data_IF_720913903677
#
_entry.id   IF_720913903677
#
_cell.length_a   1.000
_cell.length_b   1.000
_cell.length_c   1.000
_cell.angle_alpha   90.00
_cell.angle_beta   90.00
_cell.angle_gamma   90.00
#
_symmetry.space_group_name_H-M   'P 1'
#
loop_
_entity.id
_entity.type
_entity.pdbx_description
1 polymer ?
#
# COMPACT_ATOMS: atom_id res chain seq x y z
N UNK A 1 3.07 -5.11 14.06
CA UNK A 1 4.47 -3.64 13.37
C UNK A 1 4.14 -2.68 12.58
N UNK A 2 4.81 -1.89 13.03
CA UNK A 2 4.20 -0.40 12.02
C UNK A 2 5.71 -0.02 11.10
N UNK A 3 5.96 -0.44 10.28
CA UNK A 3 6.90 -0.35 9.20
C UNK A 3 7.12 1.42 8.55
N UNK A 4 7.78 2.28 8.88
CA UNK A 4 7.84 3.50 8.04
C UNK A 4 9.00 3.19 7.10
N UNK A 5 8.25 3.33 5.57
CA UNK A 5 9.35 3.40 4.65
C UNK A 5 10.16 4.83 4.40
N UNK A 6 11.66 4.00 3.84
CA UNK A 6 12.10 5.13 3.46
C UNK A 6 11.83 5.22 2.03
N UNK A 7 12.58 6.98 1.28
CA UNK A 7 11.63 7.33 -0.38
C UNK A 7 12.82 6.45 -0.58
N UNK A 8 13.46 5.18 -0.82
CA UNK A 8 14.23 4.20 -1.69
C UNK A 8 13.21 3.51 -2.02
N UNK A 9 11.96 2.92 -1.14
CA UNK A 9 11.08 1.76 -1.36
C UNK A 9 10.40 2.10 -2.59
N UNK A 10 11.02 0.96 -3.30
CA UNK A 10 10.38 1.14 -4.76
C UNK A 10 8.66 0.45 -4.80
N UNK A 11 7.67 0.90 -6.22
CA UNK A 11 6.31 0.75 -6.37
C UNK A 11 6.48 -1.11 -5.62
N UNK A 12 7.21 -2.11 -6.11
CA UNK A 12 6.93 -3.58 -5.71
C UNK A 12 6.77 -3.94 -4.36
N UNK A 13 6.92 -2.76 -3.21
CA UNK A 13 7.01 -3.24 -1.78
C UNK A 13 5.47 -2.59 -1.93
N UNK A 14 4.88 -1.18 -2.81
CA UNK A 14 3.28 -1.05 -2.47
C UNK A 14 2.50 -2.32 -2.92
N UNK A 15 2.99 -2.68 -4.56
CA UNK A 15 2.23 -4.11 -4.89
C UNK A 15 1.97 -5.37 -3.99
N UNK A 16 3.11 -5.84 -3.61
CA UNK A 16 3.59 -6.60 -2.49
C UNK A 16 2.38 -6.88 -0.98
N UNK A 17 2.72 -5.08 -0.44
CA UNK A 17 2.04 -5.24 1.05
C UNK A 17 0.66 -4.52 0.91
N UNK A 18 0.30 -3.76 -0.24
CA UNK A 18 -0.52 -2.99 -0.07
C UNK A 18 -1.79 -3.79 -1.25
N UNK A 19 -1.25 -4.27 -1.99
CA UNK A 19 -2.35 -4.51 -3.29
C UNK A 19 -2.75 -5.82 -3.76
N UNK A 20 -2.51 -6.90 -2.16
CA UNK A 20 -2.15 -8.56 -2.43
C UNK A 20 -3.23 -8.42 -0.91
N UNK A 21 -3.47 -9.78 -0.65
CA UNK A 21 -4.35 -9.91 0.49
C UNK A 21 -3.77 -10.98 1.57
N UNK A 22 -3.13 -10.53 2.49
CA UNK A 22 -2.31 -11.74 3.34
C UNK A 22 -3.30 -13.06 3.28
N UNK A 23 -4.69 -12.28 3.53
CA UNK A 23 -5.71 -13.82 3.51
C UNK A 23 -5.27 -15.12 2.66
N UNK A 24 -5.03 -14.40 1.20
CA UNK A 24 -4.15 -15.35 -0.12
C UNK A 24 -3.25 -15.59 -0.53
N UNK A 25 -2.28 -14.73 0.18
CA UNK A 25 -0.94 -14.73 -0.20
C UNK A 25 0.21 -14.01 0.96
N UNK A 26 1.04 -15.02 1.30
CA UNK A 26 2.31 -14.80 2.01
C UNK A 26 3.07 -13.67 1.95
N UNK A 27 2.96 -12.60 2.13
CA UNK A 27 3.45 -10.95 1.63
C UNK A 27 4.47 -11.58 2.27
N UNK A 28 5.13 -12.21 3.04
CA UNK A 28 6.77 -12.31 3.59
C UNK A 28 7.83 -13.43 2.86
N UNK A 29 7.10 -14.19 1.71
CA UNK A 29 7.90 -15.27 1.28
C UNK A 29 8.78 -14.61 0.39
N UNK A 30 10.16 -15.35 0.54
CA UNK A 30 11.14 -14.64 0.36
C UNK A 30 11.70 -13.55 0.41
N UNK A 31 11.08 -13.03 1.33
CA UNK A 31 11.78 -11.20 1.74
C UNK A 31 12.68 -12.01 3.18
N UNK A 32 13.80 -10.95 3.35
CA UNK A 32 14.51 -10.93 4.82
C UNK A 32 13.66 -10.09 5.61
N UNK A 33 13.20 -10.65 6.50
CA UNK A 33 12.81 -9.95 7.69
C UNK A 33 13.41 -10.20 8.93
N UNK A 34 13.26 -9.23 10.42
CA UNK A 34 13.64 -9.15 11.48
C UNK A 34 12.76 -9.29 12.24
N UNK A 35 12.93 -9.64 13.57
CA UNK A 35 11.74 -9.40 14.49
C UNK A 35 11.70 -9.08 15.58
N UNK A 36 11.03 -7.73 15.65
CA UNK A 36 10.54 -6.84 17.01
C UNK A 36 11.04 -7.96 18.39
N UNK A 37 10.94 -7.09 19.68
CA UNK A 37 11.13 -7.70 21.10
C UNK A 37 9.91 -9.16 21.06
N UNK A 38 8.42 -8.12 20.53
CA UNK A 38 7.15 -9.15 20.61
C UNK A 38 6.77 -10.41 19.55
N UNK A 39 8.29 -10.26 18.85
CA UNK A 39 8.24 -11.71 17.79
C UNK A 39 7.19 -11.36 16.57
N UNK A 40 6.94 -10.48 16.41
CA UNK A 40 6.42 -10.06 14.83
C UNK A 40 7.57 -9.79 13.70
N UNK A 41 7.17 -9.74 12.90
CA UNK A 41 8.63 -9.18 11.58
C UNK A 41 8.09 -7.97 11.48
N UNK A 42 9.63 -7.35 11.08
CA UNK A 42 9.47 -6.23 10.50
C UNK A 42 10.42 -6.25 9.27
N UNK A 43 10.29 -5.33 7.72
CA UNK A 43 11.15 -5.75 7.16
C UNK A 43 12.70 -5.31 7.32
N UNK A 44 13.87 -5.86 6.34
CA UNK A 44 15.23 -5.67 6.76
C UNK A 44 15.60 -4.80 5.75
N UNK A 45 14.72 -4.44 4.47
CA UNK A 45 14.88 -3.00 3.75
C UNK A 45 13.73 -2.35 3.21
N UNK A 46 14.30 -1.02 2.73
CA UNK A 46 13.49 0.40 2.36
C UNK A 46 12.67 0.72 4.03
N UNK A 47 12.86 0.94 4.64
CA UNK A 47 12.61 1.33 6.32
C UNK A 47 13.75 1.85 6.78
N UNK A 48 13.06 3.15 7.27
CA UNK A 48 13.92 3.63 8.02
C UNK A 48 13.77 3.74 9.55
N UNK A 49 12.05 3.10 10.05
CA UNK A 49 12.15 3.09 11.49
C UNK A 49 11.41 1.51 11.44
N UNK A 50 11.15 1.52 12.96
CA UNK A 50 9.74 0.66 13.03
C UNK A 50 9.32 0.81 13.91
N UNK A 51 7.83 1.02 14.95
CA UNK A 51 7.10 0.63 15.96
C UNK A 51 6.43 -1.20 16.39
N UNK A 52 6.50 -1.44 17.48
CA UNK A 52 5.59 -2.45 17.86
C UNK A 52 4.72 -1.82 18.59
N UNK A 53 3.58 -2.28 18.52
CA UNK A 53 2.54 -2.15 18.76
C UNK A 53 1.95 -3.02 19.80
N UNK A 54 1.43 -2.98 20.64
CA UNK A 54 0.71 -3.62 22.14
C UNK A 54 -0.99 -2.90 21.95
N UNK A 55 -2.03 -3.75 20.87
CA UNK A 55 -3.20 -3.47 20.81
C UNK A 55 -3.83 -3.10 22.41
N UNK A 56 -4.66 -2.27 22.99
CA UNK A 56 -5.17 -1.74 23.63
C UNK A 56 -6.79 -1.91 24.04
N UNK A 57 -7.23 -1.14 22.74
CA UNK A 57 -8.62 -1.53 21.88
C UNK A 57 -8.99 -1.59 21.19
N UNK A 58 -10.25 -1.65 20.14
CA UNK A 58 -10.67 -1.61 18.98
C UNK A 58 -11.71 -1.24 19.01
N UNK A 59 -12.25 -0.21 18.24
CA UNK A 59 -13.38 0.80 17.73
C UNK A 59 -13.77 -0.13 16.43
N UNK A 60 -15.22 -0.51 16.43
CA UNK A 60 -15.41 -0.88 15.12
C UNK A 60 -16.57 0.59 14.55
N UNK A 61 -16.10 0.81 13.28
CA UNK A 61 -16.57 2.05 12.10
C UNK A 61 -17.18 1.58 11.26
N UNK A 62 -17.83 -0.07 11.15
CA UNK A 62 -18.68 -0.53 10.05
C UNK A 62 -17.65 -0.64 9.02
N UNK A 63 -17.36 0.07 8.05
CA UNK A 63 -16.81 0.08 7.13
C UNK A 63 -15.14 0.08 7.36
N UNK A 64 -14.66 0.47 8.57
CA UNK A 64 -13.16 0.14 8.73
C UNK A 64 -13.20 0.14 10.31
N UNK A 65 -11.93 -0.40 10.76
CA UNK A 65 -12.00 -0.65 13.07
C UNK A 65 -10.73 0.17 13.01
N UNK A 66 -10.82 1.23 14.23
CA UNK A 66 -9.75 2.15 14.56
C UNK A 66 -8.90 0.99 15.93
N UNK A 67 -7.66 1.00 16.14
CA UNK A 67 -6.86 0.44 17.07
C UNK A 67 -6.52 1.45 17.74
N UNK A 68 -6.48 1.26 19.09
CA UNK A 68 -5.50 1.92 20.04
C UNK A 68 -4.86 1.19 20.52
N UNK A 69 -3.51 1.72 20.37
CA UNK A 69 -2.43 1.06 20.72
C UNK A 69 -0.97 1.60 21.69
N UNK A 70 -0.55 0.97 22.12
CA UNK A 70 0.21 1.32 23.05
C UNK A 70 1.66 1.26 22.58
N UNK A 71 2.49 1.99 22.22
CA UNK A 71 4.27 2.01 21.64
C UNK A 71 5.14 1.06 22.69
N UNK A 72 5.23 -0.13 22.35
CA UNK A 72 6.40 -1.49 23.46
C UNK A 72 7.77 -1.26 22.69
N UNK A 73 8.12 -0.87 21.32
CA UNK A 73 9.57 -0.81 21.11
C UNK A 73 8.97 0.20 19.84
N UNK A 74 10.45 1.23 19.73
CA UNK A 74 10.27 2.02 18.59
C UNK A 74 11.99 2.03 18.14
N UNK A 75 11.69 1.74 16.66
CA UNK A 75 13.94 1.94 16.06
C UNK A 75 13.72 2.87 15.37
N UNK A 76 15.07 3.91 14.80
CA UNK A 76 15.46 4.67 13.59
C UNK A 76 16.13 3.40 13.58
N UNK A 77 16.00 2.89 12.35
CA UNK A 77 16.62 1.87 11.78
C UNK A 77 18.51 2.99 10.69
N UNK A 78 18.29 3.80 10.38
CA UNK A 78 19.35 5.02 9.77
C UNK A 78 18.10 6.07 9.15
N UNK A 79 19.06 7.01 8.42
CA UNK A 79 18.80 8.34 8.45
C UNK A 79 18.25 8.59 7.05
N UNK A 80 18.04 7.93 6.39
CA UNK A 80 17.14 7.73 5.48
C UNK A 80 16.05 8.37 5.46
N UNK A 81 15.18 9.62 4.44
CA UNK A 81 14.22 10.12 4.89
C UNK A 81 13.15 9.33 4.62
N UNK A 82 11.87 9.66 5.11
CA UNK A 82 10.76 8.59 5.45
C UNK A 82 9.68 8.86 4.23
N UNK A 83 9.50 8.24 3.81
CA UNK A 83 8.38 8.23 2.48
C UNK A 83 7.01 9.00 2.98
N UNK A 84 6.93 10.00 2.39
CA UNK A 84 5.37 10.69 2.63
C UNK A 84 4.37 10.46 1.83
N UNK A 85 3.06 10.72 1.70
CA UNK A 85 2.40 10.06 0.78
C UNK A 85 2.28 10.78 -0.57
N UNK A 86 2.67 11.75 -0.15
CA UNK A 86 2.90 13.29 -1.32
C UNK A 86 4.42 12.56 -2.32
N UNK A 87 5.40 12.39 -1.56
CA UNK A 87 6.43 11.85 -2.52
C UNK A 87 6.13 10.52 -2.92
N UNK A 88 5.57 9.65 -2.10
CA UNK A 88 4.66 8.21 -3.73
C UNK A 88 4.15 8.39 -4.59
N UNK A 89 2.87 9.30 -4.37
CA UNK A 89 1.92 9.83 -5.62
C UNK A 89 2.89 10.52 -6.45
N UNK A 90 3.62 11.34 -5.86
CA UNK A 90 4.66 12.33 -7.01
C UNK A 90 6.12 11.41 -8.00
N UNK A 91 6.39 10.25 -7.32
CA UNK A 91 7.88 9.70 -7.60
C UNK A 91 7.94 8.56 -7.61
N UNK A 92 6.93 7.41 -6.79
CA UNK A 92 6.90 6.31 -6.75
C UNK A 92 5.72 5.37 -7.78
N UNK A 93 4.43 6.01 -7.00
CA UNK A 93 3.56 5.55 -7.92
C UNK A 93 3.67 5.59 -9.31
N UNK A 94 3.36 4.31 -9.81
CA UNK A 94 3.03 4.31 -11.70
C UNK A 94 2.51 5.55 -11.97
N UNK A 95 2.63 6.73 -12.94
CA UNK A 95 2.11 7.64 -13.81
C UNK A 95 0.56 6.52 -15.03
N UNK A 96 -0.21 6.74 -15.04
CA UNK A 96 -0.42 6.42 -15.88
C UNK A 96 -0.48 6.74 -17.74
N UNK A 97 -0.19 6.11 -18.32
CA UNK A 97 0.56 6.28 -19.47
C UNK A 97 -1.01 6.17 -20.41
N UNK A 98 -1.65 7.56 -19.93
CA UNK A 98 -3.08 8.22 -20.84
C UNK A 98 -3.00 8.50 -22.18
N UNK A 99 -1.54 9.11 -22.94
CA UNK A 99 -1.79 9.67 -24.31
C UNK A 99 -2.10 8.61 -25.72
N UNK A 100 -3.33 9.65 -25.96
CA UNK A 100 -3.75 8.59 -27.32
C UNK A 100 -4.51 7.11 -26.60
N UNK A 101 -4.67 7.07 -25.41
CA UNK A 101 -5.56 5.87 -24.85
C UNK A 101 -6.92 6.64 -24.86
N UNK A 102 -8.19 5.75 -24.76
CA UNK A 102 -9.69 5.95 -24.57
C UNK A 102 -9.64 4.71 -23.81
N UNK A 103 -10.80 5.00 -22.57
CA UNK A 103 -11.40 4.28 -21.86
C UNK A 103 -11.27 4.81 -19.92
N UNK A 104 -10.89 3.78 -19.12
CA UNK A 104 -11.02 4.18 -17.91
C UNK A 104 -9.94 3.87 -16.86
N UNK A 105 -9.49 4.67 -16.02
CA UNK A 105 -8.12 4.91 -15.46
C UNK A 105 -8.43 4.41 -14.06
N UNK A 106 -7.51 3.14 -13.59
CA UNK A 106 -7.96 3.01 -11.95
C UNK A 106 -6.75 4.46 -11.03
N UNK A 107 -7.83 5.40 -10.17
CA UNK A 107 -6.98 5.92 -10.05
C UNK A 107 -6.14 5.88 -8.65
N UNK A 108 -6.30 4.48 -8.16
CA UNK A 108 -5.82 3.97 -7.36
C UNK A 108 -4.62 3.19 -8.16
N UNK A 109 -4.01 2.73 -8.73
CA UNK A 109 -3.09 1.92 -9.48
C UNK A 109 -2.76 2.31 -10.77
N UNK A 110 -3.76 3.17 -11.34
CA UNK A 110 -3.49 3.49 -12.66
C UNK A 110 -3.25 2.64 -13.55
N UNK A 111 -4.19 1.09 -13.26
CA UNK A 111 -4.94 0.29 -14.62
C UNK A 111 -5.29 1.16 -15.18
N UNK A 112 -5.66 0.80 -16.84
CA UNK A 112 -6.40 0.86 -17.67
C UNK A 112 -7.18 -0.13 -18.46
N UNK A 113 -8.73 -0.08 -18.30
CA UNK A 113 -9.49 -0.58 -18.85
C UNK A 113 -9.88 0.04 -20.21
N UNK A 114 -9.33 -0.56 -21.44
CA UNK A 114 -9.86 -0.15 -22.76
C UNK A 114 -11.19 -0.56 -23.07
N UNK A 115 -12.25 0.22 -23.02
CA UNK A 115 -13.90 0.53 -23.34
C UNK A 115 -14.69 1.73 -23.05
N UNK A 116 -15.58 1.60 -24.00
CA UNK A 116 -16.11 2.82 -23.98
C UNK A 116 -16.97 3.25 -22.73
N UNK A 117 -17.69 1.93 -22.51
CA UNK A 117 -18.52 2.11 -21.18
C UNK A 117 -17.17 0.97 -19.77
N UNK A 118 -17.55 1.86 -18.34
CA UNK A 118 -16.79 1.08 -17.39
C UNK A 118 -18.58 -0.05 -16.89
N UNK A 119 -18.08 -0.84 -16.74
CA UNK A 119 -18.72 -2.60 -15.74
C UNK A 119 -19.24 -1.80 -14.92
N UNK A 120 -20.37 -1.62 -13.89
CA UNK A 120 -20.74 -1.34 -12.83
C UNK A 120 -19.95 -1.91 -11.90
N UNK A 121 -19.87 -3.51 -11.94
CA UNK A 121 -19.52 -4.66 -11.39
C UNK A 121 -18.22 -4.68 -11.36
N UNK A 122 -17.52 -3.96 -12.10
CA UNK A 122 -15.38 -3.77 -12.77
C UNK A 122 -14.80 -4.22 -11.10
N UNK A 123 -14.09 -4.97 -11.00
CA UNK A 123 -13.06 -4.92 -10.01
C UNK A 123 -12.04 -4.90 -10.84
N UNK A 124 -11.08 -3.98 -10.43
CA UNK A 124 -9.76 -3.48 -10.73
C UNK A 124 -8.89 -5.14 -10.67
N UNK A 125 -7.85 -5.25 -11.74
CA UNK A 125 -7.33 -6.70 -12.03
C UNK A 125 -5.92 -6.64 -11.10
N UNK A 126 -5.57 -5.60 -10.76
CA UNK A 126 -4.47 -4.96 -10.18
C UNK A 126 -4.47 -4.83 -8.49
N UNK A 127 -5.63 -3.94 -8.21
CA UNK A 127 -5.56 -3.52 -6.67
C UNK A 127 -7.00 -3.88 -6.46
N UNK A 128 -7.57 -4.42 -7.47
CA UNK A 128 -9.11 -4.83 -6.64
C UNK A 128 -10.01 -3.87 -5.94
N UNK A 129 -10.02 -2.94 -6.33
CA UNK A 129 -10.74 -1.68 -6.26
C UNK A 129 -11.93 -1.71 -7.37
N UNK A 130 -13.45 -1.01 -6.64
CA UNK A 130 -14.50 -1.18 -7.23
C UNK A 130 -14.29 0.11 -8.83
N UNK A 131 -15.64 0.09 -9.07
CA UNK A 131 -15.84 1.16 -9.97
C UNK A 131 -15.97 2.36 -10.15
N UNK A 132 -15.78 2.62 -8.87
CA UNK A 132 -15.83 4.13 -7.89
C UNK A 132 -14.65 4.52 -7.72
N UNK A 133 -13.59 4.27 -7.89
CA UNK A 133 -11.99 4.55 -8.12
C UNK A 133 -11.69 4.69 -9.86
N UNK A 134 -12.55 4.27 -10.68
CA UNK A 134 -12.30 4.82 -12.21
C UNK A 134 -13.13 5.83 -12.13
N UNK A 135 -12.44 6.63 -13.40
CA UNK A 135 -12.23 7.76 -14.03
C UNK A 135 -12.31 7.69 -15.73
N UNK A 136 -12.89 8.36 -16.25
CA UNK A 136 -12.34 8.41 -18.24
C UNK A 136 -11.28 9.39 -17.70
N UNK A 137 -10.35 8.46 -19.78
CA UNK A 137 -9.46 9.23 -19.76
C UNK A 137 -9.99 10.21 -20.35
N UNK A 138 -9.49 11.75 -20.53
CA UNK A 138 -9.95 12.54 -21.70
C UNK A 138 -8.59 12.37 -22.39
N UNK A 139 -9.31 12.35 -23.66
CA UNK A 139 -8.31 12.01 -24.80
C UNK A 139 -8.11 13.68 -25.32
#
# INVERSE_FOLDING_TARGET
NVNCLSIEAPFSVFEQFGFQSGRSTDKFAGQKVNHSDNGLVFLDKYINAFMSLKVENYVDLGTHGMFICSVTEARVMNDQETMTYTYYQKHVKPQPQTEGKKGWVCKVCGYIYEGDELPEDIICPLCKHGAVDFEPIEG
#
